data_IF_868216843635
#
_entry.id   IF_868216843635
#
_cell.length_a   1.000
_cell.length_b   1.000
_cell.length_c   1.000
_cell.angle_alpha   90.00
_cell.angle_beta   90.00
_cell.angle_gamma   90.00
#
_symmetry.space_group_name_H-M   'P 1'
#
loop_
_entity.id
_entity.type
_entity.pdbx_description
1 polymer ?
#
# COMPACT_ATOMS: atom_id res chain seq x y z
N UNK A 1 3.07 21.78 -38.88
CA UNK A 1 3.13 22.20 -37.70
C UNK A 1 2.01 22.28 -37.27
N UNK A 2 2.14 21.45 -35.98
CA UNK A 2 1.06 21.57 -35.16
C UNK A 2 0.58 22.09 -34.47
N UNK A 3 -0.63 23.67 -34.14
CA UNK A 3 -0.65 24.10 -33.59
C UNK A 3 -1.39 23.55 -32.19
N UNK A 4 -0.44 23.78 -31.31
CA UNK A 4 -0.95 22.81 -29.70
C UNK A 4 -2.28 23.81 -29.27
N UNK A 5 -2.98 22.71 -28.82
CA UNK A 5 -4.01 23.06 -28.32
C UNK A 5 -3.18 24.77 -27.08
N UNK A 6 -4.12 25.50 -26.67
CA UNK A 6 -3.40 26.67 -25.83
C UNK A 6 -3.97 26.42 -24.27
N UNK A 7 -2.55 25.87 -23.38
CA UNK A 7 -2.93 25.09 -22.36
C UNK A 7 -3.64 26.35 -21.37
N UNK A 8 -4.65 25.90 -20.42
CA UNK A 8 -5.83 26.89 -20.09
C UNK A 8 -5.12 27.18 -18.98
N UNK A 9 -5.29 28.95 -18.77
CA UNK A 9 -4.82 30.04 -18.36
C UNK A 9 -4.61 29.49 -16.33
N UNK A 10 -5.24 28.62 -15.99
CA UNK A 10 -5.13 28.40 -14.54
C UNK A 10 -3.78 27.21 -14.23
N UNK A 11 -3.86 25.98 -15.68
CA UNK A 11 -2.90 25.13 -15.43
C UNK A 11 -1.39 25.86 -15.56
N UNK A 12 -1.17 26.81 -16.86
CA UNK A 12 0.06 27.61 -17.30
C UNK A 12 0.22 28.14 -15.65
N UNK A 13 -0.18 29.21 -15.22
CA UNK A 13 -0.09 29.83 -13.91
C UNK A 13 0.74 28.96 -12.65
N UNK A 14 -0.36 27.76 -12.98
CA UNK A 14 0.34 26.70 -11.81
C UNK A 14 1.87 26.65 -12.17
N UNK A 15 1.76 25.84 -13.74
CA UNK A 15 3.04 25.47 -13.95
C UNK A 15 4.24 26.37 -13.68
N UNK A 16 3.74 27.81 -13.74
CA UNK A 16 4.67 28.69 -13.90
C UNK A 16 5.08 28.58 -11.81
N UNK A 17 4.07 28.64 -11.45
CA UNK A 17 4.22 28.82 -9.67
C UNK A 17 5.39 27.44 -9.54
N UNK A 18 5.19 26.20 -9.75
CA UNK A 18 5.71 25.12 -9.44
C UNK A 18 7.43 24.80 -10.26
N UNK A 19 7.68 25.65 -11.18
CA UNK A 19 8.85 26.18 -11.59
C UNK A 19 9.75 26.78 -10.92
N UNK A 20 9.17 28.32 -10.13
CA UNK A 20 9.75 29.21 -9.71
C UNK A 20 9.95 28.03 -8.25
N UNK A 21 9.11 27.18 -7.97
CA UNK A 21 9.57 26.40 -6.53
C UNK A 21 10.43 25.64 -7.01
N UNK A 22 10.28 24.83 -7.43
CA UNK A 22 11.53 24.13 -8.08
C UNK A 22 13.04 24.95 -8.04
N UNK A 23 12.77 25.71 -8.99
CA UNK A 23 14.51 26.94 -9.08
C UNK A 23 14.70 27.13 -8.02
N UNK A 24 14.02 27.90 -6.35
CA UNK A 24 14.09 27.82 -5.63
C UNK A 24 14.55 26.45 -4.35
N UNK A 25 14.17 25.83 -4.97
CA UNK A 25 14.56 24.69 -4.02
C UNK A 25 15.91 23.68 -4.44
N UNK A 26 16.40 24.41 -5.64
CA UNK A 26 17.80 23.98 -6.70
C UNK A 26 18.49 25.35 -5.60
N UNK A 27 17.79 26.43 -4.95
CA UNK A 27 19.05 27.31 -4.69
C UNK A 27 19.20 28.66 -5.33
N UNK A 28 18.58 28.42 -6.66
CA UNK A 28 18.25 29.91 -7.08
C UNK A 28 17.21 31.01 -6.58
N UNK A 29 18.26 32.06 -6.01
CA UNK A 29 17.60 33.15 -5.47
C UNK A 29 16.88 34.23 -6.40
N UNK A 30 17.17 34.14 -7.16
CA UNK A 30 16.11 34.93 -8.33
C UNK A 30 14.59 34.29 -8.46
N UNK A 31 14.31 33.37 -7.97
CA UNK A 31 13.09 33.01 -7.81
C UNK A 31 12.43 33.22 -6.82
N UNK A 32 12.68 33.69 -5.55
CA UNK A 32 12.09 34.00 -4.14
C UNK A 32 11.08 34.97 -4.40
N UNK A 33 11.58 36.43 -5.27
CA UNK A 33 10.30 37.56 -4.61
C UNK A 33 9.54 37.54 -5.82
N UNK A 34 9.74 36.60 -7.40
CA UNK A 34 8.51 36.45 -7.57
C UNK A 34 7.20 35.22 -6.61
N UNK A 35 8.10 34.34 -6.50
CA UNK A 35 6.81 33.56 -5.18
C UNK A 35 6.60 34.63 -4.13
N UNK A 36 7.22 35.32 -3.75
CA UNK A 36 6.75 36.11 -2.64
C UNK A 36 5.37 37.37 -2.84
N UNK A 37 5.54 37.72 -4.22
CA UNK A 37 4.64 38.52 -4.54
C UNK A 37 3.27 37.28 -5.03
N UNK A 38 3.36 35.96 -5.49
CA UNK A 38 2.32 35.69 -5.47
C UNK A 38 1.64 34.80 -4.10
N UNK A 39 2.62 34.83 -3.25
CA UNK A 39 2.24 34.57 -1.93
C UNK A 39 1.24 36.00 -1.08
N UNK A 40 1.47 36.90 -1.74
CA UNK A 40 1.39 38.50 -0.98
C UNK A 40 -0.32 38.23 -2.04
N UNK A 41 -0.67 38.13 -3.34
CA UNK A 41 -1.56 38.38 -3.90
C UNK A 41 -2.63 36.96 -3.54
N UNK A 42 -1.96 35.98 -2.80
CA UNK A 42 -2.43 34.59 -2.24
C UNK A 42 -3.64 34.67 -1.29
N UNK A 43 -3.31 36.18 -0.15
CA UNK A 43 -3.65 36.61 1.09
C UNK A 43 -5.44 36.62 1.12
N UNK A 44 -6.12 36.93 -0.42
CA UNK A 44 -7.33 36.55 -0.88
C UNK A 44 -7.79 35.16 -0.43
N UNK A 45 -7.11 34.43 -0.55
CA UNK A 45 -7.72 32.58 -0.35
C UNK A 45 -7.77 32.18 0.68
N UNK A 46 -8.38 30.98 1.26
CA UNK A 46 -9.00 30.36 2.06
C UNK A 46 -7.58 30.28 3.33
N UNK A 47 -7.72 30.42 4.71
CA UNK A 47 -6.43 30.14 5.49
C UNK A 47 -6.26 29.00 5.81
N UNK A 48 -6.50 27.92 4.92
CA UNK A 48 -6.18 26.45 4.66
C UNK A 48 -5.15 26.31 3.15
N UNK A 49 -5.40 27.32 2.15
CA UNK A 49 -4.76 27.21 1.28
C UNK A 49 -3.61 27.77 1.29
N UNK A 50 -3.31 29.27 1.94
CA UNK A 50 -2.58 29.95 1.90
C UNK A 50 -1.71 29.09 3.21
N UNK A 51 -2.12 28.30 4.21
CA UNK A 51 -0.98 27.83 5.03
C UNK A 51 -0.35 26.79 3.93
N UNK A 52 -0.76 25.62 3.47
CA UNK A 52 -0.34 25.01 2.53
C UNK A 52 0.69 25.67 1.95
N UNK A 53 0.54 26.46 0.70
CA UNK A 53 1.49 27.41 -0.09
C UNK A 53 2.87 28.00 0.83
N UNK A 54 2.56 28.43 2.16
CA UNK A 54 3.43 28.74 2.89
C UNK A 54 4.56 27.77 3.37
N UNK A 55 4.13 26.50 3.51
CA UNK A 55 4.79 25.28 3.69
C UNK A 55 5.41 24.44 2.42
N UNK A 56 5.04 25.19 1.65
CA UNK A 56 5.59 24.94 -0.03
C UNK A 56 6.84 25.66 -0.02
N UNK A 57 6.37 27.05 0.05
CA UNK A 57 7.73 27.71 0.26
C UNK A 57 8.66 27.24 0.71
N UNK A 58 8.57 27.39 2.25
CA UNK A 58 9.33 27.12 3.23
C UNK A 58 10.10 25.49 2.93
N UNK A 59 9.39 24.69 2.52
CA UNK A 59 10.10 23.62 2.12
C UNK A 59 11.36 23.71 1.02
N UNK A 60 10.46 24.34 -0.12
CA UNK A 60 11.51 24.66 -0.91
C UNK A 60 12.65 25.68 -0.71
N UNK A 61 12.56 26.63 0.51
CA UNK A 61 13.51 27.47 0.85
C UNK A 61 14.95 26.78 1.51
N UNK A 62 14.13 25.40 2.30
CA UNK A 62 15.00 24.34 3.14
C UNK A 62 16.01 23.48 1.93
N UNK A 63 15.32 23.18 1.17
CA UNK A 63 15.96 22.62 0.42
C UNK A 63 17.35 23.13 -0.46
N UNK A 64 16.79 24.52 -0.50
CA UNK A 64 17.96 25.29 -1.46
C UNK A 64 18.89 26.28 -0.55
N UNK A 65 18.56 25.54 0.94
CA UNK A 65 19.77 26.01 2.10
C UNK A 65 19.31 27.98 2.13
N UNK A 66 18.27 28.30 1.76
CA UNK A 66 17.71 29.69 1.84
C UNK A 66 17.22 29.74 3.47
N UNK A 67 18.10 29.89 4.87
CA UNK A 67 17.78 29.18 5.73
C UNK A 67 16.44 30.96 6.28
N UNK A 68 17.32 32.05 5.75
CA UNK A 68 16.68 33.51 6.17
C UNK A 68 14.85 33.79 5.46
N UNK A 69 14.54 32.79 4.39
CA UNK A 69 13.58 33.08 3.70
C UNK A 69 12.70 32.22 4.43
N UNK A 70 13.35 30.81 4.52
CA UNK A 70 12.94 29.94 5.05
C UNK A 70 11.70 30.04 6.56
N UNK A 71 12.78 30.97 7.56
CA UNK A 71 12.71 31.68 8.83
C UNK A 71 11.87 32.48 8.81
N UNK A 72 11.63 33.49 7.76
CA UNK A 72 10.83 34.78 7.68
C UNK A 72 9.26 33.86 7.50
N UNK A 73 9.17 33.44 6.42
CA UNK A 73 7.81 32.56 6.00
C UNK A 73 7.20 31.90 7.36
N UNK A 74 7.91 30.90 7.73
CA UNK A 74 8.02 30.17 8.80
C UNK A 74 6.95 30.51 10.15
N UNK A 75 7.96 31.92 10.52
CA UNK A 75 7.23 32.54 11.76
C UNK A 75 5.87 33.09 11.50
N UNK A 76 5.64 33.55 10.15
CA UNK A 76 4.73 34.12 9.55
C UNK A 76 3.36 32.93 9.95
N UNK A 77 3.73 31.76 9.68
CA UNK A 77 3.29 30.67 9.72
C UNK A 77 2.55 30.61 11.18
N UNK A 78 3.57 30.37 12.19
CA UNK A 78 3.46 29.99 13.91
C UNK A 78 2.41 31.28 14.39
N UNK A 79 3.04 32.75 13.96
CA UNK A 79 2.86 33.73 15.17
C UNK A 79 0.89 34.01 14.43
N UNK A 80 0.44 33.24 13.43
CA UNK A 80 -1.00 33.01 13.34
C UNK A 80 -1.76 31.90 13.98
N UNK A 81 -1.15 31.12 14.71
CA UNK A 81 -1.28 29.73 15.85
C UNK A 81 -1.68 29.70 16.94
N UNK A 82 -2.91 31.08 16.70
CA UNK A 82 -4.02 30.69 18.06
C UNK A 82 -5.48 30.17 17.64
N UNK A 83 -5.80 29.66 16.66
CA UNK A 83 -7.19 29.20 16.60
C UNK A 83 -6.79 27.93 15.70
N UNK A 84 -8.17 27.03 15.59
CA UNK A 84 -7.87 26.06 15.21
C UNK A 84 -7.45 24.61 15.64
N UNK A 85 -7.73 23.76 16.26
CA UNK A 85 -7.36 22.11 16.40
C UNK A 85 -7.72 21.13 15.04
N UNK A 86 -7.54 21.47 13.69
CA UNK A 86 -7.43 20.91 12.86
C UNK A 86 -6.35 20.28 12.26
N UNK A 87 -5.13 19.88 13.61
CA UNK A 87 -3.84 19.52 13.31
C UNK A 87 -3.12 17.89 12.66
N UNK A 88 -4.65 17.27 11.93
CA UNK A 88 -3.76 16.04 12.02
C UNK A 88 -3.30 15.65 10.80
N UNK A 89 -2.94 16.50 9.70
CA UNK A 89 -2.27 15.87 8.16
C UNK A 89 -1.62 17.20 7.95
N UNK A 90 -0.81 18.12 8.16
CA UNK A 90 0.49 18.49 7.91
C UNK A 90 1.53 18.08 7.97
N UNK A 91 2.04 17.34 8.07
CA UNK A 91 3.49 16.46 8.43
C UNK A 91 4.90 17.19 7.59
N UNK A 92 4.37 18.29 6.56
CA UNK A 92 5.80 19.28 6.16
C UNK A 92 5.88 20.02 7.03
N UNK A 93 4.37 20.62 7.71
CA UNK A 93 4.41 21.64 8.68
C UNK A 93 5.65 20.99 9.88
N UNK A 94 5.14 19.83 10.49
CA UNK A 94 6.12 19.13 11.43
C UNK A 94 7.87 19.16 10.90
N UNK A 95 7.84 18.34 9.69
CA UNK A 95 8.97 18.59 9.19
C UNK A 95 9.74 20.03 8.93
N UNK A 96 9.47 20.95 8.56
CA UNK A 96 9.46 22.48 8.95
C UNK A 96 10.16 22.77 10.26
N UNK A 97 9.21 22.51 10.95
CA UNK A 97 9.63 23.36 12.27
C UNK A 97 10.56 22.25 12.85
N UNK A 98 10.69 21.03 13.29
CA UNK A 98 12.16 20.48 13.29
C UNK A 98 13.13 21.03 12.29
N UNK A 99 13.21 20.95 10.92
CA UNK A 99 14.67 21.50 10.53
C UNK A 99 14.25 22.77 11.15
N UNK A 100 13.64 23.96 10.95
CA UNK A 100 13.96 25.25 11.18
C UNK A 100 14.39 25.25 12.94
N UNK A 101 13.93 24.34 14.15
CA UNK A 101 14.48 24.33 15.19
C UNK A 101 16.20 24.26 15.06
N UNK A 102 16.39 22.92 14.70
CA UNK A 102 17.56 22.65 14.46
C UNK A 102 18.64 23.66 13.81
N UNK A 103 18.31 24.67 13.09
CA UNK A 103 19.24 25.50 12.19
C UNK A 103 18.85 26.80 12.91
N UNK A 104 18.11 26.73 14.34
CA UNK A 104 18.27 27.59 15.58
C UNK A 104 19.20 27.35 16.66
N UNK A 105 19.92 26.07 16.03
CA UNK A 105 20.60 25.32 17.45
C UNK A 105 19.89 24.92 18.94
N UNK A 106 18.42 24.65 18.99
CA UNK A 106 17.65 23.98 19.51
C UNK A 106 17.37 22.74 19.06
N UNK A 107 18.52 22.17 19.85
CA UNK A 107 18.56 20.25 19.40
C UNK A 107 17.24 19.52 20.23
N UNK A 108 16.79 20.13 21.19
CA UNK A 108 16.02 19.47 21.98
C UNK A 108 15.13 19.55 21.74
N UNK A 109 14.28 20.94 21.40
CA UNK A 109 13.05 21.39 20.38
C UNK A 109 12.98 20.44 18.97
N UNK A 110 14.31 20.21 18.46
CA UNK A 110 14.32 19.70 17.17
C UNK A 110 13.86 18.43 17.22
N UNK A 111 14.34 17.49 18.05
CA UNK A 111 14.41 16.56 18.26
C UNK A 111 12.87 16.13 18.35
N UNK A 112 12.36 16.44 19.35
CA UNK A 112 10.87 16.39 19.71
C UNK A 112 10.05 16.65 18.76
N UNK A 113 10.13 17.53 17.99
CA UNK A 113 9.61 17.81 16.75
C UNK A 113 9.65 16.99 15.90
N UNK A 114 10.93 16.33 14.90
CA UNK A 114 11.21 14.90 14.69
C UNK A 114 10.15 13.89 15.02
N UNK A 115 10.40 13.44 16.10
CA UNK A 115 9.69 12.52 16.91
C UNK A 115 8.43 12.69 16.45
N UNK A 116 7.71 13.65 16.95
CA UNK A 116 6.23 13.74 16.42
C UNK A 116 6.21 13.67 14.94
N UNK A 117 6.68 14.05 14.20
CA UNK A 117 6.70 13.92 12.84
C UNK A 117 6.79 12.82 12.39
N UNK A 118 7.39 11.62 12.58
CA UNK A 118 7.85 10.42 12.66
C UNK A 118 6.51 9.71 13.29
N UNK A 119 5.93 9.82 14.26
CA UNK A 119 4.66 9.31 14.18
C UNK A 119 3.54 9.57 13.92
N UNK A 120 3.78 10.57 13.73
CA UNK A 120 2.30 10.65 12.50
C UNK A 120 2.58 10.12 11.00
N UNK A 121 4.15 10.66 10.44
CA UNK A 121 4.33 9.75 9.35
C UNK A 121 3.37 8.42 9.21
N UNK A 122 4.27 7.51 10.68
CA UNK A 122 3.96 6.08 10.70
C UNK A 122 2.87 5.92 11.03
N UNK A 123 1.64 6.79 11.69
CA UNK A 123 0.22 6.69 11.81
C UNK A 123 -0.50 6.76 10.23
N UNK A 124 0.16 7.48 9.37
CA UNK A 124 -0.48 7.50 8.14
C UNK A 124 -0.55 6.52 7.17
N UNK A 125 1.14 6.16 7.56
CA UNK A 125 1.54 5.03 6.51
C UNK A 125 1.03 3.36 7.23
N UNK A 126 0.41 3.75 8.22
CA UNK A 126 -0.19 2.18 8.64
C UNK A 126 -1.82 2.36 8.47
N UNK A 127 -2.45 3.48 8.50
CA UNK A 127 -3.82 3.55 7.89
C UNK A 127 -3.90 4.16 6.91
N UNK A 128 -3.46 4.18 5.51
CA UNK A 128 -3.18 4.55 4.62
C UNK A 128 -2.57 3.01 3.53
N UNK A 129 -1.72 2.46 4.42
CA UNK A 129 -1.63 0.79 4.11
C UNK A 129 -3.15 -0.13 4.54
N UNK A 130 -3.70 0.44 5.27
CA UNK A 130 -4.89 -0.35 5.14
C UNK A 130 -6.02 -0.06 4.20
N UNK A 131 -5.98 1.49 3.60
CA UNK A 131 -6.76 1.96 2.96
C UNK A 131 -6.35 1.38 1.28
N UNK A 132 -4.99 1.39 0.89
CA UNK A 132 -4.50 0.68 -0.25
C UNK A 132 -4.68 -1.08 -0.06
N UNK A 133 -4.56 -1.83 1.02
CA UNK A 133 -5.19 -2.93 1.14
C UNK A 133 -6.58 -3.49 1.22
N UNK A 134 -7.25 -2.37 1.61
CA UNK A 134 -9.11 -2.05 0.71
C UNK A 134 -8.89 -1.61 -0.42
N UNK A 135 -7.70 -0.79 -1.40
CA UNK A 135 -8.11 -0.61 -2.34
C UNK A 135 -8.04 -1.76 -3.89
N UNK A 136 -6.44 -2.82 -3.00
CA UNK A 136 -5.88 -3.98 -3.28
C UNK A 136 -7.39 -4.93 -2.77
N UNK A 137 -8.11 -4.34 -1.99
CA UNK A 137 -9.74 -4.68 -2.79
C UNK A 137 -9.60 -5.88 -3.82
N UNK A 138 -10.30 -5.14 -4.96
CA UNK A 138 -9.56 -5.53 -6.12
C UNK A 138 -9.15 -6.81 -6.18
N UNK A 139 -8.37 -6.81 -5.59
CA UNK A 139 -7.84 -8.31 -5.83
C UNK A 139 -8.18 -9.17 -5.16
N UNK A 140 -8.21 -10.44 -5.70
CA UNK A 140 -9.50 -11.25 -5.52
C UNK A 140 -8.90 -12.51 -3.73
N UNK A 141 -10.15 -12.26 -2.80
CA UNK A 141 -9.76 -12.30 -1.52
C UNK A 141 -9.38 -13.56 -1.00
N UNK A 142 -8.79 -14.46 -1.98
CA UNK A 142 -7.63 -15.24 -1.74
C UNK A 142 -6.19 -14.67 -1.12
N UNK A 143 -5.48 -13.67 -1.96
CA UNK A 143 -4.32 -13.31 -1.65
C UNK A 143 -4.58 -12.90 0.11
N UNK A 144 -5.48 -12.31 0.52
CA UNK A 144 -5.70 -11.78 1.90
C UNK A 144 -5.77 -13.00 2.97
N UNK A 145 -6.54 -13.72 2.46
CA UNK A 145 -6.40 -14.94 3.87
C UNK A 145 -5.36 -15.97 3.69
N UNK A 146 -4.38 -15.50 2.75
CA UNK A 146 -2.95 -15.96 3.06
C UNK A 146 -2.13 -15.09 3.76
N UNK A 147 -2.04 -13.70 3.49
CA UNK A 147 -1.42 -12.77 4.63
C UNK A 147 -2.18 -12.68 5.69
N UNK A 148 -2.93 -12.63 6.29
CA UNK A 148 -3.97 -12.66 7.74
C UNK A 148 -3.19 -14.05 7.98
N UNK A 149 -3.14 -15.10 7.56
CA UNK A 149 -2.64 -16.11 8.26
C UNK A 149 -1.08 -15.94 8.70
N UNK A 150 -0.18 -15.51 7.90
CA UNK A 150 0.87 -15.27 8.29
C UNK A 150 0.89 -13.87 9.42
N UNK A 151 0.21 -13.12 9.68
CA UNK A 151 -0.02 -11.89 10.78
C UNK A 151 -0.23 -13.01 12.03
N UNK A 152 -1.26 -13.32 11.84
CA UNK A 152 -1.39 -14.15 13.23
C UNK A 152 -0.90 -15.47 13.62
N UNK A 153 -0.03 -15.80 12.63
CA UNK A 153 1.31 -16.62 13.43
C UNK A 153 2.59 -16.26 13.83
N UNK A 154 3.20 -16.32 14.61
CA UNK A 154 4.41 -16.45 15.54
C UNK A 154 5.53 -16.38 14.53
N UNK A 155 6.37 -16.01 14.39
CA UNK A 155 7.91 -16.00 13.61
C UNK A 155 8.08 -17.26 13.37
N UNK A 156 8.20 -17.91 14.63
CA UNK A 156 8.74 -19.14 14.09
C UNK A 156 7.58 -20.01 13.23
N UNK A 157 6.26 -20.17 13.38
CA UNK A 157 4.89 -20.78 12.68
C UNK A 157 5.13 -20.20 11.06
N UNK A 158 5.82 -18.98 10.95
CA UNK A 158 5.33 -17.75 9.77
C UNK A 158 6.67 -17.97 9.11
N UNK A 159 7.39 -18.99 9.39
CA UNK A 159 8.92 -19.68 8.61
C UNK A 159 7.79 -21.03 7.90
N UNK A 160 7.18 -21.13 8.87
CA UNK A 160 6.22 -22.52 7.91
C UNK A 160 5.33 -22.55 7.40
N UNK A 161 4.70 -21.51 7.01
CA UNK A 161 3.62 -20.62 6.28
C UNK A 161 4.40 -20.44 5.41
N UNK A 162 5.57 -19.65 5.13
CA UNK A 162 6.11 -19.24 3.70
C UNK A 162 6.82 -20.31 3.23
N UNK A 163 7.11 -21.61 3.53
CA UNK A 163 7.58 -22.84 2.74
C UNK A 163 6.28 -23.51 2.59
N UNK A 164 4.98 -23.60 2.98
CA UNK A 164 3.97 -23.69 2.26
C UNK A 164 3.51 -23.10 0.86
N UNK A 165 3.78 -21.90 0.84
CA UNK A 165 3.58 -20.82 -0.16
C UNK A 165 4.45 -20.97 -1.01
N UNK A 166 5.40 -20.98 -0.96
CA UNK A 166 6.94 -21.74 -2.41
C UNK A 166 6.72 -22.88 -2.48
N UNK A 167 6.28 -24.14 -1.73
CA UNK A 167 6.28 -24.98 -2.26
C UNK A 167 4.88 -25.49 -2.23
N UNK A 168 3.51 -24.70 -2.45
CA UNK A 168 2.07 -25.01 -3.02
C UNK A 168 1.92 -25.84 -4.50
N UNK A 169 2.32 -25.39 -4.96
CA UNK A 169 2.19 -26.16 -6.57
C UNK A 169 3.24 -27.95 -6.55
N UNK A 170 4.12 -28.04 -5.70
CA UNK A 170 4.32 -29.45 -5.25
C UNK A 170 3.08 -29.91 -4.99
N UNK A 171 2.60 -31.50 -6.22
CA UNK A 171 1.53 -32.47 -5.34
C UNK A 171 1.75 -33.07 -4.07
N UNK A 172 3.38 -33.52 -3.75
CA UNK A 172 4.11 -34.16 -2.72
C UNK A 172 3.73 -33.37 -1.85
N UNK A 173 3.54 -32.11 -1.55
CA UNK A 173 4.15 -31.70 0.00
C UNK A 173 3.06 -32.04 0.90
N UNK A 174 3.56 -32.35 2.03
CA UNK A 174 3.04 -32.97 3.58
C UNK A 174 3.45 -31.98 4.48
N UNK A 175 2.40 -32.41 5.66
CA UNK A 175 2.62 -31.26 6.87
C UNK A 175 3.61 -32.10 7.94
N UNK A 176 4.25 -33.02 7.84
CA UNK A 176 5.59 -33.85 8.07
C UNK A 176 6.31 -32.35 8.20
N UNK A 177 6.57 -32.48 6.35
CA UNK A 177 7.59 -31.80 5.88
C UNK A 177 7.84 -30.65 6.10
N UNK A 178 6.59 -30.03 6.42
CA UNK A 178 6.61 -28.06 6.63
C UNK A 178 7.02 -28.09 8.12
N UNK A 179 6.40 -29.46 8.96
CA UNK A 179 6.87 -29.67 10.24
C UNK A 179 8.60 -29.98 10.52
N UNK A 180 9.10 -30.79 9.60
CA UNK A 180 10.13 -30.51 9.73
C UNK A 180 10.96 -29.72 9.50
N UNK A 181 10.53 -29.22 8.27
CA UNK A 181 11.95 -27.87 8.03
C UNK A 181 11.54 -26.71 8.98
N UNK A 182 10.99 -26.40 9.89
CA UNK A 182 10.75 -25.50 11.56
C UNK A 182 11.01 -26.42 12.38
N UNK A 183 11.59 -27.57 12.20
CA UNK A 183 12.35 -28.35 13.65
C UNK A 183 10.91 -27.90 14.87
N UNK A 184 9.98 -28.58 14.22
CA UNK A 184 8.57 -28.78 14.93
C UNK A 184 7.86 -30.17 15.14
N UNK A 185 6.95 -31.02 15.81
CA UNK A 185 6.61 -32.21 15.87
C UNK A 185 4.94 -31.59 14.74
N UNK A 186 4.32 -32.18 13.84
CA UNK A 186 2.97 -32.34 13.51
C UNK A 186 2.39 -31.43 14.31
N UNK A 187 2.09 -32.25 15.40
CA UNK A 187 1.19 -31.85 16.60
C UNK A 187 1.09 -30.56 17.25
N UNK A 188 2.46 -29.36 17.25
CA UNK A 188 3.24 -28.45 17.54
C UNK A 188 2.23 -28.04 16.11
N UNK A 189 2.54 -28.51 15.15
CA UNK A 189 2.35 -27.39 13.96
C UNK A 189 1.19 -26.99 13.29
N UNK A 190 0.40 -28.40 14.41
CA UNK A 190 -1.64 -28.43 14.01
C UNK A 190 -2.23 -27.26 14.74
N UNK A 191 -1.40 -27.49 16.44
CA UNK A 191 -2.16 -26.64 17.03
C UNK A 191 -1.65 -25.20 17.44
N UNK A 192 -0.51 -24.92 16.37
CA UNK A 192 0.02 -23.52 16.33
C UNK A 192 -1.14 -22.71 15.67
N UNK A 193 -1.62 -23.43 14.04
CA UNK A 193 -2.25 -23.20 12.85
C UNK A 193 -4.00 -23.37 13.09
N UNK A 194 -4.38 -23.89 14.24
CA UNK A 194 -5.41 -24.15 15.36
C UNK A 194 -5.67 -22.51 16.13
N UNK A 195 -4.87 -22.46 16.73
CA UNK A 195 -4.95 -21.22 17.69
C UNK A 195 -4.46 -20.10 16.72
N UNK A 196 -4.15 -20.10 16.12
CA UNK A 196 -3.98 -18.57 15.81
C UNK A 196 -4.95 -18.13 14.36
N UNK A 197 -5.65 -19.30 13.80
CA UNK A 197 -6.12 -19.24 12.15
C UNK A 197 -7.54 -19.85 12.21
N UNK A 198 -7.75 -20.76 13.42
CA UNK A 198 -8.55 -21.80 13.66
C UNK A 198 -8.80 -23.25 12.75
N UNK A 199 -8.21 -23.24 11.55
CA UNK A 199 -7.74 -24.38 10.88
C UNK A 199 -6.63 -25.30 10.82
N UNK A 200 -6.58 -26.24 10.96
CA UNK A 200 -5.20 -26.69 10.51
C UNK A 200 -4.48 -26.72 9.32
N UNK A 201 -2.95 -27.03 9.54
CA UNK A 201 -2.22 -26.76 8.57
C UNK A 201 -2.65 -26.99 7.22
N UNK A 202 -2.80 -28.62 7.21
CA UNK A 202 -3.73 -29.77 6.15
C UNK A 202 -4.74 -28.76 5.37
N UNK A 203 -5.54 -27.91 6.31
CA UNK A 203 -6.47 -27.53 5.29
C UNK A 203 -6.32 -25.93 4.84
N UNK A 204 -5.51 -25.65 5.22
CA UNK A 204 -4.81 -24.32 4.80
C UNK A 204 -4.32 -24.56 3.55
N UNK A 205 -3.56 -25.75 3.48
CA UNK A 205 -2.91 -26.31 1.83
C UNK A 205 -3.66 -26.57 1.07
N UNK A 206 -4.84 -27.40 1.49
CA UNK A 206 -5.71 -27.97 0.64
C UNK A 206 -6.55 -27.01 0.12
N UNK A 207 -6.70 -25.21 0.50
CA UNK A 207 -8.48 -24.32 0.86
C UNK A 207 -6.79 -23.82 -0.73
N UNK A 208 -5.46 -23.33 -0.37
CA UNK A 208 -4.90 -22.74 -1.42
C UNK A 208 -5.03 -23.90 -2.75
N UNK A 209 -4.40 -24.88 -2.81
CA UNK A 209 -4.82 -26.04 -4.15
C UNK A 209 -5.94 -25.61 -4.53
N UNK A 210 -6.97 -25.56 -4.05
CA UNK A 210 -8.23 -25.33 -4.27
C UNK A 210 -8.55 -24.02 -5.71
N UNK A 211 -7.78 -22.71 -4.91
CA UNK A 211 -7.96 -21.64 -5.33
C UNK A 211 -6.51 -21.80 -6.28
N UNK A 212 -5.36 -22.16 -6.54
CA UNK A 212 -4.43 -22.92 -7.43
C UNK A 212 -5.54 -23.43 -8.95
N UNK A 213 -6.06 -24.65 -8.72
CA UNK A 213 -7.47 -24.97 -9.19
C UNK A 213 -8.53 -24.24 -10.12
N UNK A 214 -8.55 -23.30 -9.44
CA UNK A 214 -9.52 -21.95 -9.37
C UNK A 214 -9.60 -21.03 -10.57
N UNK A 215 -7.74 -20.68 -10.25
CA UNK A 215 -6.93 -19.80 -10.92
C UNK A 215 -6.79 -20.00 -12.57
N UNK A 216 -6.10 -21.97 -12.86
CA UNK A 216 -5.89 -22.50 -13.65
C UNK A 216 -7.18 -22.65 -14.58
N UNK A 217 -8.19 -22.92 -13.80
CA UNK A 217 -9.43 -23.26 -14.25
C UNK A 217 -9.95 -21.78 -15.18
N UNK A 218 -9.94 -20.54 -14.98
CA UNK A 218 -10.11 -19.50 -15.62
C UNK A 218 -8.85 -18.55 -16.30
N UNK A 219 -8.14 -19.19 -16.49
CA UNK A 219 -7.02 -19.07 -17.11
C UNK A 219 -7.32 -19.27 -18.88
N UNK A 220 -7.13 -18.75 -19.61
CA UNK A 220 -8.02 -19.04 -21.07
C UNK A 220 -7.06 -19.54 -22.04
N UNK A 221 -5.39 -19.60 -21.37
CA UNK A 221 -4.51 -20.41 -22.16
C UNK A 221 -4.17 -21.71 -22.07
N UNK A 222 -4.50 -22.12 -20.65
CA UNK A 222 -4.81 -23.71 -20.13
C UNK A 222 -5.50 -24.56 -20.90
N UNK A 223 -6.52 -24.02 -20.94
CA UNK A 223 -7.52 -24.83 -21.72
C UNK A 223 -8.00 -26.10 -21.11
N UNK A 224 -8.39 -26.06 -19.95
CA UNK A 224 -8.25 -27.62 -18.82
C UNK A 224 -9.09 -28.48 -20.12
N UNK A 225 -8.13 -29.85 -20.63
CA UNK A 225 -8.85 -30.71 -21.20
C UNK A 225 -9.62 -31.49 -20.35
N UNK A 226 -8.78 -31.79 -18.85
CA UNK A 226 -9.85 -32.61 -17.89
C UNK A 226 -9.67 -31.49 -16.61
N UNK A 227 -10.48 -31.79 -15.82
CA UNK A 227 -10.14 -30.89 -14.26
C UNK A 227 -10.07 -31.93 -13.59
N UNK A 228 -9.71 -33.28 -13.69
CA UNK A 228 -9.09 -34.27 -12.61
C UNK A 228 -7.78 -34.35 -12.82
N UNK A 229 -7.33 -33.98 -14.66
CA UNK A 229 -5.66 -33.60 -14.42
C UNK A 229 -5.06 -32.58 -13.70
N UNK A 230 -5.90 -31.19 -13.99
CA UNK A 230 -5.89 -29.72 -13.29
C UNK A 230 -5.44 -30.08 -11.59
N UNK A 231 -6.75 -30.90 -11.57
CA UNK A 231 -6.61 -31.05 -9.72
C UNK A 231 -5.21 -32.02 -9.36
N UNK A 232 -5.22 -33.08 -10.06
CA UNK A 232 -3.43 -34.11 -9.56
C UNK A 232 -2.77 -33.48 -9.86
N UNK A 233 -2.61 -32.08 -10.78
CA UNK A 233 -1.27 -31.44 -10.87
C UNK A 233 -1.02 -31.18 -9.31
N UNK A 234 -1.80 -30.41 -8.74
CA UNK A 234 -2.60 -29.82 -7.79
C UNK A 234 -2.29 -30.61 -6.08
N UNK A 235 -2.05 -31.94 -6.57
CA UNK A 235 -2.13 -32.82 -5.45
C UNK A 235 -3.19 -32.82 -4.61
N UNK A 236 -4.53 -32.95 -5.53
CA UNK A 236 -5.65 -33.52 -4.97
C UNK A 236 -5.91 -34.91 -6.46
N UNK A 237 -5.95 -35.96 -6.14
CA UNK A 237 -5.76 -37.29 -6.42
C UNK A 237 -7.42 -37.78 -6.59
N UNK A 238 -8.57 -37.52 -6.00
CA UNK A 238 -9.93 -38.11 -6.33
C UNK A 238 -10.66 -37.08 -6.83
N UNK A 239 -11.77 -37.04 -7.30
CA UNK A 239 -13.05 -36.33 -8.26
C UNK A 239 -13.98 -35.66 -7.16
N UNK A 240 -13.91 -36.97 -6.29
CA UNK A 240 -14.89 -36.78 -4.87
C UNK A 240 -14.75 -35.42 -4.26
N UNK A 241 -12.90 -35.96 -3.53
CA UNK A 241 -12.68 -34.92 -3.10
C UNK A 241 -12.76 -33.65 -3.44
N UNK A 242 -12.40 -32.93 -4.71
CA UNK A 242 -12.33 -32.04 -5.67
C UNK A 242 -13.59 -31.45 -4.95
N UNK A 243 -14.69 -32.54 -5.49
CA UNK A 243 -16.17 -31.75 -5.68
C UNK A 243 -16.48 -30.90 -4.68
N UNK A 244 -16.00 -31.63 -3.53
CA UNK A 244 -16.73 -31.68 -2.05
C UNK A 244 -15.82 -30.59 -1.88
N UNK A 245 -14.36 -30.66 -1.87
CA UNK A 245 -13.79 -29.26 -1.23
C UNK A 245 -14.10 -28.30 -1.92
N UNK A 246 -14.14 -28.14 -3.19
CA UNK A 246 -14.58 -27.06 -4.10
C UNK A 246 -15.66 -26.32 -3.82
N UNK A 247 -17.05 -26.93 -3.41
CA UNK A 247 -18.04 -26.73 -3.58
C UNK A 247 -18.61 -26.16 -1.92
N UNK A 248 -17.48 -26.78 -0.87
CA UNK A 248 -17.51 -25.78 0.12
C UNK A 248 -16.59 -24.67 0.32
N UNK A 249 -15.84 -24.48 -0.77
CA UNK A 249 -14.60 -23.21 -0.70
C UNK A 249 -15.66 -21.95 -1.59
N UNK A 250 -15.96 -22.39 -2.73
CA UNK A 250 -16.93 -21.36 -3.56
C UNK A 250 -18.25 -21.43 -3.71
N UNK A 251 -18.97 -22.35 -3.11
CA UNK A 251 -20.28 -22.50 -3.44
C UNK A 251 -20.38 -22.74 -5.21
N UNK A 252 -19.60 -23.49 -5.67
CA UNK A 252 -20.44 -23.69 -6.97
C UNK A 252 -18.91 -25.39 -7.31
N UNK A 253 -19.36 -25.73 -8.69
CA UNK A 253 -18.67 -27.05 -8.78
C UNK A 253 -17.55 -26.65 -9.87
N UNK A 254 -15.99 -27.10 -10.00
CA UNK A 254 -15.27 -26.75 -11.07
C UNK A 254 -15.75 -26.36 -12.61
N UNK A 255 -17.07 -27.29 -12.77
CA UNK A 255 -17.81 -27.28 -14.21
C UNK A 255 -18.26 -26.11 -14.12
N UNK A 256 -18.98 -25.80 -13.31
CA UNK A 256 -19.68 -24.31 -12.97
C UNK A 256 -18.95 -22.99 -14.14
N UNK A 257 -17.58 -23.36 -12.91
CA UNK A 257 -16.26 -22.51 -13.31
C UNK A 257 -15.86 -22.25 -14.15
N UNK A 258 -15.71 -23.44 -15.30
CA UNK A 258 -15.22 -23.48 -16.37
C UNK A 258 -16.53 -22.53 -17.42
N UNK A 259 -17.62 -23.42 -16.99
CA UNK A 259 -18.83 -23.14 -17.81
C UNK A 259 -19.24 -21.30 -17.97
N UNK A 260 -18.79 -20.76 -16.97
CA UNK A 260 -19.20 -19.23 -16.40
C UNK A 260 -17.87 -18.92 -17.37
N UNK A 261 -16.90 -19.14 -17.22
CA UNK A 261 -15.65 -18.48 -17.80
C UNK A 261 -15.94 -18.30 -19.50
N UNK A 262 -16.44 -19.57 -20.08
CA UNK A 262 -16.85 -20.01 -21.12
C UNK A 262 -17.97 -19.25 -21.76
N UNK A 263 -19.10 -18.78 -20.69
CA UNK A 263 -19.85 -17.28 -21.27
C UNK A 263 -19.56 -16.00 -21.19
N UNK A 264 -18.56 -15.74 -20.41
CA UNK A 264 -17.67 -14.76 -20.13
C UNK A 264 -16.80 -14.69 -21.80
N UNK A 265 -16.36 -15.11 -22.56
CA UNK A 265 -15.68 -15.38 -23.48
C UNK A 265 -16.30 -15.28 -24.66
N UNK A 266 -17.95 -15.62 -24.73
CA UNK A 266 -19.24 -15.94 -25.93
C UNK A 266 -19.30 -14.21 -25.71
N UNK A 267 -19.97 -13.74 -24.51
CA UNK A 267 -20.20 -12.41 -24.39
C UNK A 267 -19.33 -11.06 -24.52
N UNK A 268 -17.99 -11.48 -24.86
CA UNK A 268 -17.22 -11.07 -24.82
C UNK A 268 -16.64 -10.89 -26.56
N UNK A 269 -16.56 -11.54 -27.56
CA UNK A 269 -16.11 -11.47 -28.64
C UNK A 269 -17.47 -11.15 -29.61
N UNK A 270 -17.00 -9.94 -30.48
CA UNK A 270 -17.16 -8.75 -31.13
C UNK A 270 -18.48 -9.04 -32.57
#
# INVERSE_FOLDING_TARGET
>A
VSQGVPMPALIQRRAEYLSLLRRMADGDRAAIDPLMATLNHSRKLGSRLLMQTKVEVVLAALSGEQYDVAGRVFDQICNRETTYGARRWNFDFLYCRAKMAAQRGDAAGALKFYTTYMQDALRCLRTETVNVRRASAAVPVASRASDDVSARLSAKYRRAYRYIIENIERSDLTTREVAAHINVTERALQLAFKSAVGMSPSSVIRRMRLEGIRSDLLDSERNPSNIIDTASRWGIRSRSALVKGYRKQFNEAPSETIWRSALRRTAAAP
#
